data_IF_048448470725
#
_entry.id   IF_048448470725
#
_cell.length_a   1.000
_cell.length_b   1.000
_cell.length_c   1.000
_cell.angle_alpha   90.00
_cell.angle_beta   90.00
_cell.angle_gamma   90.00
#
_symmetry.space_group_name_H-M   'P 1'
#
loop_
_entity.id
_entity.type
_entity.pdbx_description
1 polymer ?
#
# COMPACT_ATOMS: atom_id res chain seq x y z
N UNK A 1 -10.49 11.48 -18.11
CA UNK A 1 -9.82 11.89 -16.95
C UNK A 1 -9.56 10.92 -15.68
N UNK A 2 -9.00 10.41 -14.88
CA UNK A 2 -9.26 9.47 -14.21
C UNK A 2 -10.12 9.73 -13.10
N UNK A 3 -10.84 8.80 -13.62
CA UNK A 3 -12.20 8.68 -11.85
C UNK A 3 -11.78 7.75 -11.18
N UNK A 4 -12.52 8.08 -10.06
CA UNK A 4 -12.30 7.53 -8.56
C UNK A 4 -12.36 5.95 -8.66
N UNK A 5 -12.65 5.00 -9.63
CA UNK A 5 -12.59 4.20 -9.85
C UNK A 5 -11.54 3.61 -10.46
N UNK A 6 -10.14 4.35 -11.24
CA UNK A 6 -9.13 3.97 -11.66
C UNK A 6 -8.00 3.82 -10.27
N UNK A 7 -8.30 4.75 -9.20
CA UNK A 7 -7.45 5.28 -8.28
C UNK A 7 -7.81 3.57 -7.34
N UNK A 8 -9.31 3.40 -7.35
CA UNK A 8 -9.84 1.99 -6.37
C UNK A 8 -9.37 0.87 -7.14
N UNK A 9 -9.36 0.50 -8.92
CA UNK A 9 -8.53 -0.21 -9.73
C UNK A 9 -7.29 -0.71 -8.62
N UNK A 10 -6.44 0.15 -8.64
CA UNK A 10 -5.00 0.35 -8.54
C UNK A 10 -4.77 0.34 -7.65
N UNK A 11 -5.62 0.40 -6.16
CA UNK A 11 -5.41 0.03 -5.20
C UNK A 11 -5.74 -1.22 -4.83
N UNK A 12 -6.70 -1.43 -5.34
CA UNK A 12 -7.18 -3.27 -5.26
C UNK A 12 -6.34 -4.12 -6.21
N UNK A 13 -5.02 -3.53 -7.09
CA UNK A 13 -4.29 -4.29 -7.85
C UNK A 13 -3.38 -4.40 -6.55
N UNK A 14 -2.61 -3.58 -6.18
CA UNK A 14 -1.55 -3.55 -5.22
C UNK A 14 -1.87 -4.68 -3.70
N UNK A 15 -3.40 -4.36 -3.23
CA UNK A 15 -3.64 -5.27 -2.43
C UNK A 15 -3.57 -6.78 -2.84
N UNK A 16 -4.18 -6.96 -4.09
CA UNK A 16 -3.79 -8.41 -5.00
C UNK A 16 -2.68 -9.10 -4.57
N UNK A 17 -1.73 -8.41 -5.52
CA UNK A 17 -0.20 -8.46 -5.62
C UNK A 17 0.60 -8.58 -4.17
N UNK A 18 0.30 -8.02 -2.70
CA UNK A 18 0.63 -8.48 -2.06
C UNK A 18 0.26 -9.40 -0.94
N UNK A 19 -0.99 -9.84 -1.18
CA UNK A 19 -2.03 -10.74 -0.94
C UNK A 19 -1.21 -12.51 -1.20
N UNK A 20 -1.14 -11.93 -2.56
CA UNK A 20 0.20 -13.12 -3.41
C UNK A 20 0.53 -13.68 -3.19
N UNK A 21 2.04 -12.14 -2.58
CA UNK A 21 3.29 -12.00 -2.18
C UNK A 21 3.40 -12.68 -0.94
N UNK A 22 2.37 -12.25 -0.03
CA UNK A 22 2.72 -13.17 1.22
C UNK A 22 2.15 -14.31 1.47
N UNK A 23 1.24 -15.11 0.70
CA UNK A 23 1.25 -16.07 0.68
C UNK A 23 1.94 -17.49 -0.17
N UNK A 24 3.23 -16.80 -0.76
CA UNK A 24 3.78 -17.58 -1.78
C UNK A 24 5.29 -17.23 -0.66
N UNK A 25 5.79 -16.04 -0.01
CA UNK A 25 6.97 -16.04 0.38
C UNK A 25 7.55 -16.80 1.62
N UNK A 26 6.20 -16.30 2.42
CA UNK A 26 6.42 -16.89 3.87
C UNK A 26 5.04 -17.39 4.58
N UNK A 27 5.32 -18.76 3.97
CA UNK A 27 3.97 -19.31 4.69
C UNK A 27 4.16 -19.40 6.31
N UNK A 28 3.61 -19.36 7.55
CA UNK A 28 2.46 -19.00 7.60
C UNK A 28 2.08 -17.51 7.87
N UNK A 29 2.83 -16.67 7.22
CA UNK A 29 2.86 -14.98 7.50
C UNK A 29 1.86 -14.50 6.74
N UNK A 30 0.58 -14.72 6.14
CA UNK A 30 -0.12 -14.09 5.82
C UNK A 30 -0.82 -13.01 6.60
N UNK A 31 -0.89 -13.29 7.84
CA UNK A 31 -1.96 -12.38 8.91
C UNK A 31 -1.28 -10.79 9.11
N UNK A 32 0.53 -11.10 8.99
CA UNK A 32 0.94 -9.78 9.17
C UNK A 32 0.72 -8.65 7.82
N UNK A 33 0.43 -9.43 6.75
CA UNK A 33 0.65 -8.73 5.65
C UNK A 33 -0.93 -8.01 5.31
N UNK A 34 -2.24 -8.92 5.34
CA UNK A 34 -3.49 -8.50 5.86
C UNK A 34 -3.92 -7.48 6.80
N UNK A 35 -3.16 -7.34 7.92
CA UNK A 35 -3.36 -6.32 8.89
C UNK A 35 -2.45 -5.07 8.49
N UNK A 36 -1.23 -5.03 7.68
CA UNK A 36 -0.63 -3.82 6.64
C UNK A 36 -1.67 -3.41 5.64
N UNK A 37 -2.58 -3.51 4.93
CA UNK A 37 -2.92 -3.70 4.16
C UNK A 37 -4.50 -3.12 4.21
N UNK A 38 -4.85 -3.27 5.28
CA UNK A 38 -6.46 -2.67 6.16
C UNK A 38 -6.70 -1.50 5.89
N UNK A 39 -5.64 -0.61 6.38
CA UNK A 39 -6.05 0.77 5.60
C UNK A 39 -6.15 0.78 4.32
N UNK A 40 -5.84 0.47 3.05
CA UNK A 40 -6.14 0.31 1.79
C UNK A 40 -7.58 -0.33 1.18
N UNK A 41 -8.23 -0.54 1.95
CA UNK A 41 -10.05 -0.96 2.25
C UNK A 41 -10.65 0.50 1.89
N UNK A 42 -10.28 1.80 2.55
CA UNK A 42 -10.69 2.94 2.68
C UNK A 42 -10.56 3.10 1.50
N UNK A 43 -9.64 3.88 0.72
CA UNK A 43 -9.83 3.79 -0.91
C UNK A 43 -10.01 3.23 -1.31
N UNK A 44 -10.00 2.11 -1.60
CA UNK A 44 -11.04 0.92 -2.61
C UNK A 44 -12.46 1.19 -2.68
N UNK A 45 -12.84 1.00 -1.37
CA UNK A 45 -14.42 1.55 -1.28
C UNK A 45 -15.00 2.95 -1.61
N UNK A 46 -14.29 3.95 -1.27
CA UNK A 46 -14.16 4.87 -1.44
C UNK A 46 -14.54 5.20 -2.80
N UNK A 47 -13.15 4.94 -3.66
CA UNK A 47 -13.57 5.11 -5.19
C UNK A 47 -14.10 4.45 -5.62
N UNK A 48 -14.85 2.93 -5.15
CA UNK A 48 -15.78 2.75 -5.76
C UNK A 48 -17.09 3.81 -5.65
N UNK A 49 -17.77 4.05 -4.21
CA UNK A 49 -18.36 5.08 -4.74
C UNK A 49 -18.38 5.92 -5.20
N UNK A 50 -17.08 6.51 -5.92
CA UNK A 50 -17.11 7.86 -6.66
C UNK A 50 -16.47 9.13 -6.10
N UNK A 51 -16.33 9.25 -4.18
CA UNK A 51 -15.82 9.60 -3.59
C UNK A 51 -14.34 10.47 -3.80
N UNK A 52 -14.32 11.90 -4.15
CA UNK A 52 -13.30 12.39 -4.58
C UNK A 52 -12.11 12.01 -3.14
N UNK A 53 -12.12 11.35 -2.23
CA UNK A 53 -11.41 11.69 -1.33
C UNK A 53 -10.70 10.23 -1.18
N UNK A 54 -11.17 9.21 -2.17
CA UNK A 54 -10.23 7.52 -2.40
C UNK A 54 -8.89 8.27 -2.76
N UNK A 55 -8.36 9.41 -4.06
CA UNK A 55 -7.18 9.97 -3.67
C UNK A 55 -6.26 10.17 -2.79
N UNK A 56 -6.80 10.77 -2.09
CA UNK A 56 -6.10 11.29 -0.80
C UNK A 56 -5.82 10.06 0.69
N UNK A 57 -7.21 9.42 0.39
CA UNK A 57 -7.10 8.18 1.65
C UNK A 57 -5.74 7.23 0.68
N UNK A 58 -5.65 6.79 -0.50
CA UNK A 58 -4.60 5.85 -0.99
C UNK A 58 -2.68 6.54 -1.00
N UNK A 59 -3.50 7.96 -0.89
CA UNK A 59 -1.47 8.62 -1.02
C UNK A 59 -0.85 7.89 0.30
N UNK A 60 -1.17 8.19 1.50
CA UNK A 60 -0.42 7.92 2.52
C UNK A 60 0.17 6.31 2.81
N UNK A 61 -0.61 5.29 2.17
CA UNK A 61 -0.55 4.14 1.95
C UNK A 61 0.68 3.33 1.37
N UNK A 62 0.12 4.42 -0.40
CA UNK A 62 1.27 4.38 -0.99
C UNK A 62 2.53 4.69 -0.99
N UNK A 63 3.11 6.02 -0.79
CA UNK A 63 4.22 6.62 -0.02
C UNK A 63 5.15 5.87 0.72
N UNK A 64 4.46 5.34 1.94
CA UNK A 64 4.84 4.02 3.01
C UNK A 64 5.61 3.44 2.41
N UNK A 65 4.68 2.87 1.50
CA UNK A 65 4.61 1.68 1.28
C UNK A 65 5.95 1.04 -0.17
N UNK A 66 5.87 1.91 -0.76
CA UNK A 66 6.86 2.81 -1.96
C UNK A 66 8.11 3.31 -0.94
N UNK A 67 8.28 3.70 -0.08
CA UNK A 67 9.39 3.51 0.77
C UNK A 67 9.67 2.49 1.66
N UNK A 68 9.27 2.05 2.12
CA UNK A 68 9.38 0.68 2.80
C UNK A 68 10.13 -0.31 1.80
N UNK A 69 9.46 -0.52 0.59
CA UNK A 69 10.26 -0.89 -0.69
C UNK A 69 11.16 -1.18 -0.73
N UNK A 70 11.64 0.24 -1.55
CA UNK A 70 12.86 0.90 -1.89
C UNK A 70 14.05 0.79 -0.61
N UNK A 71 13.68 0.93 0.36
CA UNK A 71 14.58 0.61 1.69
C UNK A 71 14.87 -1.28 1.45
N UNK A 72 13.80 -1.71 1.35
CA UNK A 72 14.12 -3.31 1.63
C UNK A 72 14.93 -3.81 0.24
N UNK A 73 14.43 -3.16 -0.82
CA UNK A 73 15.09 -4.00 -1.97
C UNK A 73 16.71 -3.53 -2.33
N UNK A 74 16.95 -1.81 -1.82
CA UNK A 74 17.62 -0.97 -2.13
C UNK A 74 18.77 -1.40 -0.93
N UNK A 75 18.76 -1.38 0.10
CA UNK A 75 19.59 -1.13 1.34
C UNK A 75 19.29 -2.06 2.36
N UNK A 76 18.71 -3.02 2.47
CA UNK A 76 18.64 -4.17 2.93
C UNK A 76 19.38 -5.11 2.82
N UNK A 77 19.35 -5.57 1.39
CA UNK A 77 19.92 -6.44 0.68
C UNK A 77 21.63 -5.94 -0.03
N UNK A 78 21.47 -5.05 -0.20
CA UNK A 78 23.01 -4.61 -0.72
C UNK A 78 23.64 -4.87 0.66
N UNK A 79 23.49 -4.54 2.01
CA UNK A 79 23.59 -4.64 3.08
C UNK A 79 23.47 -6.46 3.67
N UNK A 80 22.85 -7.14 3.10
CA UNK A 80 23.07 -8.39 3.51
C UNK A 80 23.64 -9.48 2.61
N UNK A 81 23.84 -8.93 1.22
CA UNK A 81 24.16 -9.78 0.29
C UNK A 81 23.61 -11.01 -0.03
N UNK A 82 22.18 -11.00 0.50
CA UNK A 82 21.37 -12.31 0.17
C UNK A 82 20.37 -11.68 -1.28
N UNK A 83 20.31 -12.36 -2.19
CA UNK A 83 19.17 -12.03 -3.48
C UNK A 83 18.54 -12.91 -3.52
N UNK A 84 17.28 -13.27 -3.34
CA UNK A 84 16.32 -14.77 -3.75
C UNK A 84 15.49 -13.83 -5.38
N UNK A 85 15.55 -14.31 -6.21
CA UNK A 85 14.98 -13.73 -7.64
C UNK A 85 13.83 -13.84 -7.29
N UNK A 86 12.64 -14.63 -6.35
CA UNK A 86 11.55 -14.75 -6.46
C UNK A 86 10.75 -13.61 -5.37
N UNK A 87 11.78 -13.15 -4.65
CA UNK A 87 11.38 -12.31 -4.08
C UNK A 87 12.08 -11.00 -4.42
N UNK A 88 12.41 -10.79 -5.18
CA UNK A 88 12.79 -9.74 -6.17
C UNK A 88 11.89 -9.28 -7.13
N UNK A 89 11.58 -10.40 -8.18
CA UNK A 89 10.55 -10.43 -8.90
C UNK A 89 9.15 -9.88 -8.30
N UNK A 90 8.72 -10.64 -7.36
CA UNK A 90 7.44 -10.28 -6.89
C UNK A 90 7.78 -8.64 -5.99
N UNK A 91 8.58 -7.96 -5.47
CA UNK A 91 9.19 -6.56 -4.89
C UNK A 91 9.01 -5.77 -6.41
N UNK A 92 9.20 -6.11 -7.00
CA UNK A 92 9.14 -5.37 -8.60
C UNK A 92 7.68 -5.19 -8.97
N UNK A 93 6.92 -6.36 -8.78
CA UNK A 93 5.38 -6.30 -9.44
C UNK A 93 4.53 -5.16 -8.80
N UNK A 94 4.89 -5.71 -7.45
CA UNK A 94 4.07 -4.78 -6.01
C UNK A 94 4.90 -3.18 -6.19
N UNK A 95 5.95 -3.35 -6.44
CA UNK A 95 6.58 -1.38 -6.16
C UNK A 95 5.63 -0.88 -8.00
N UNK A 96 5.96 -1.70 -9.04
CA UNK A 96 5.24 -1.25 -10.43
C UNK A 96 3.66 -0.76 -9.99
N UNK A 97 2.71 -1.91 -9.20
CA UNK A 97 1.79 -1.65 -8.94
C UNK A 97 1.50 -0.46 -8.29
N UNK A 98 2.18 0.19 -7.63
CA UNK A 98 2.49 1.13 -6.42
C UNK A 98 2.09 2.38 -7.33
N UNK A 99 3.70 2.24 -7.74
CA UNK A 99 3.78 3.52 -9.10
C UNK A 99 2.62 3.97 -10.01
N UNK A 100 2.05 2.85 -10.42
CA UNK A 100 1.04 3.24 -11.27
C UNK A 100 -0.17 3.37 -10.69
N UNK A 101 -0.33 3.02 -9.46
CA UNK A 101 -1.76 3.79 -8.21
C UNK A 101 -1.38 5.12 -8.06
N UNK A 102 0.16 5.11 -7.85
CA UNK A 102 0.67 6.81 -7.57
C UNK A 102 0.04 7.60 -8.41
N UNK A 103 0.35 7.16 -9.43
CA UNK A 103 0.55 7.87 -10.87
C UNK A 103 -0.84 8.16 -10.97
N UNK A 104 -1.94 7.10 -10.71
CA UNK A 104 -3.42 7.43 -11.13
C UNK A 104 -3.86 8.59 -10.16
N UNK A 105 -3.05 8.71 -8.67
CA UNK A 105 -3.44 9.69 -8.04
C UNK A 105 -3.24 10.70 -8.69
N UNK A 106 -1.92 11.19 -8.78
CA UNK A 106 -1.31 12.60 -9.43
C UNK A 106 -2.05 12.79 -10.48
N UNK A 107 -2.38 11.84 -11.71
CA UNK A 107 -3.05 12.95 -13.00
C UNK A 107 -4.55 13.02 -12.20
N UNK A 108 -5.21 12.72 -11.21
CA UNK A 108 -6.80 13.05 -10.87
C UNK A 108 -7.18 14.62 -10.12
N UNK A 109 -7.24 14.97 -10.85
CA UNK A 109 -7.91 16.37 -9.94
C UNK A 109 -9.20 16.24 -9.35
N UNK A 110 -9.16 16.60 -8.16
CA UNK A 110 -10.23 16.19 -7.25
C UNK A 110 -10.81 18.29 -6.75
N UNK A 111 -11.93 18.30 -6.82
CA UNK A 111 -12.19 19.25 -5.89
C UNK A 111 -12.41 19.39 -4.45
N UNK A 112 -11.56 17.85 -3.68
CA UNK A 112 -11.75 18.16 -2.16
C UNK A 112 -11.60 19.23 -1.12
N UNK A 113 -11.88 20.14 -0.50
CA UNK A 113 -11.64 20.96 0.44
C UNK A 113 -10.36 20.66 1.15
N UNK A 114 -9.56 21.78 1.53
CA UNK A 114 -8.13 21.80 1.63
C UNK A 114 -8.28 21.08 3.27
N UNK A 115 -8.90 21.76 4.26
CA UNK A 115 -9.06 20.67 5.26
C UNK A 115 -9.57 19.33 5.35
N UNK A 116 -10.23 18.65 4.51
CA UNK A 116 -10.98 17.68 4.68
C UNK A 116 -9.80 16.80 3.80
N UNK A 117 -8.67 17.24 3.07
CA UNK A 117 -7.20 16.57 2.27
C UNK A 117 -6.67 16.15 3.77
N UNK A 118 -6.08 17.60 4.73
CA UNK A 118 -5.23 17.62 5.72
C UNK A 118 -5.79 16.69 6.66
N UNK A 119 -6.98 16.31 7.07
CA UNK A 119 -7.78 15.39 7.87
C UNK A 119 -7.68 14.08 7.28
N UNK A 120 -8.04 13.96 5.89
CA UNK A 120 -7.57 12.20 5.57
C UNK A 120 -6.19 12.03 5.35
N UNK A 121 -5.09 12.65 5.05
CA UNK A 121 -4.21 12.60 5.15
C UNK A 121 -3.37 12.07 6.38
N UNK A 122 -3.50 13.12 7.47
CA UNK A 122 -3.27 12.87 8.69
C UNK A 122 -4.43 11.09 9.55
N UNK A 123 -5.41 11.12 8.93
CA UNK A 123 -6.03 9.93 9.53
C UNK A 123 -5.26 8.96 9.13
N UNK A 124 -5.31 9.03 7.80
CA UNK A 124 -4.55 7.62 6.60
C UNK A 124 -3.45 7.22 7.39
N UNK A 125 -2.27 8.02 7.51
CA UNK A 125 -1.90 8.05 8.05
C UNK A 125 -1.11 7.81 9.46
N UNK A 126 -1.62 7.76 9.92
CA UNK A 126 -1.93 7.36 11.99
C UNK A 126 -2.49 6.01 11.81
N UNK A 127 -3.35 5.71 10.62
CA UNK A 127 -4.21 4.15 10.41
C UNK A 127 -2.87 3.24 10.03
N UNK A 128 -2.57 3.62 9.24
CA UNK A 128 -1.14 2.83 8.50
C UNK A 128 0.02 2.68 9.50
N UNK A 129 0.48 3.87 10.13
CA UNK A 129 1.77 4.00 11.13
C UNK A 129 1.00 2.18 11.99
N UNK A 130 -0.27 2.78 12.67
CA UNK A 130 -1.44 1.66 14.08
C UNK A 130 -0.87 0.22 13.28
N UNK A 131 -1.24 0.30 11.52
CA UNK A 131 -1.40 -1.19 11.45
C UNK A 131 0.08 -1.51 10.96
N UNK A 132 0.61 -0.86 10.65
CA UNK A 132 1.85 -1.27 10.60
C UNK A 132 3.00 -1.66 12.17
N UNK A 133 2.55 -0.99 12.98
CA UNK A 133 3.24 -1.60 14.46
C UNK A 133 2.20 -2.26 15.04
N UNK A 134 1.02 -2.67 14.53
CA UNK A 134 0.25 -3.60 15.29
C UNK A 134 1.01 -5.26 14.42
N UNK A 135 1.28 -5.31 13.14
CA UNK A 135 2.05 -6.24 12.57
C UNK A 135 2.99 -6.61 12.91
N UNK A 136 3.76 -5.62 13.89
CA UNK A 136 5.39 -6.23 14.18
C UNK A 136 5.22 -6.88 15.45
N UNK A 137 3.56 -6.98 16.10
CA UNK A 137 3.49 -7.62 17.43
C UNK A 137 3.88 -9.52 17.14
N UNK A 138 4.36 -10.20 17.84
CA UNK A 138 5.25 -10.67 17.77
C UNK A 138 4.08 -12.27 17.31
N UNK A 139 3.08 -12.24 17.80
CA UNK A 139 2.02 -13.35 17.47
C UNK A 139 1.20 -12.75 16.04
N UNK A 140 1.46 -11.70 15.87
CA UNK A 140 0.83 -11.66 13.79
C UNK A 140 2.31 -11.76 13.39
N UNK A 141 3.25 -11.55 13.81
CA UNK A 141 4.57 -11.90 13.10
C UNK A 141 4.72 -12.90 12.46
N UNK A 142 4.54 -14.55 13.57
CA UNK A 142 5.42 -15.30 13.66
C UNK A 142 3.74 -16.37 12.58
N UNK A 143 2.76 -15.61 12.54
CA UNK A 143 2.15 -16.79 12.01
C UNK A 143 1.87 -16.49 10.83
#
# INVERSE_FOLDING_TARGET
MPRPTVVAHASLAVLIALYVVGAVSVPPGSLRHEVQTLPLWIPIVAGYRGRPIAKWAALPWLAIMIAIWLYLLGIARIVTGRFFPTEVAMTLVVGAAAAIALGACARWKTTTSLPAVAITLLAMTALQLLAFRISLIPYIGQR
#
